data_IF_318660198279
#
_entry.id   IF_318660198279
#
_cell.length_a   1.000
_cell.length_b   1.000
_cell.length_c   1.000
_cell.angle_alpha   90.00
_cell.angle_beta   90.00
_cell.angle_gamma   90.00
#
_symmetry.space_group_name_H-M   'P 1'
#
loop_
_entity.id
_entity.type
_entity.pdbx_description
1 polymer ?
#
# COMPACT_ATOMS: atom_id res chain seq x y z
N UNK A 1 30.60 -6.59 68.44
CA UNK A 1 29.55 -5.26 67.64
C UNK A 1 29.68 -5.49 66.21
N UNK A 2 31.04 -5.55 65.97
CA UNK A 2 31.92 -5.23 64.40
C UNK A 2 31.22 -6.25 62.90
N UNK A 3 31.11 -7.87 63.82
CA UNK A 3 30.50 -8.82 62.75
C UNK A 3 28.98 -8.94 62.57
N UNK A 4 28.23 -8.20 63.44
CA UNK A 4 26.60 -7.92 63.52
C UNK A 4 26.90 -6.93 62.32
N UNK A 5 27.18 -5.86 61.88
CA UNK A 5 27.15 -4.32 61.35
C UNK A 5 28.24 -4.91 59.47
N UNK A 6 28.80 -5.77 59.69
CA UNK A 6 29.39 -6.58 58.22
C UNK A 6 28.14 -7.53 57.74
N UNK A 7 27.22 -7.99 58.10
CA UNK A 7 26.73 -9.01 58.20
C UNK A 7 25.18 -8.63 57.28
N UNK A 8 24.47 -7.53 58.30
CA UNK A 8 23.64 -6.44 58.12
C UNK A 8 24.03 -5.45 56.75
N UNK A 9 25.12 -5.47 56.45
CA UNK A 9 25.69 -4.68 54.77
C UNK A 9 25.67 -5.29 53.66
N UNK A 10 26.04 -6.62 53.65
CA UNK A 10 26.01 -7.52 53.10
C UNK A 10 24.93 -8.24 52.30
N UNK A 11 24.13 -8.29 53.26
CA UNK A 11 22.61 -8.44 53.05
C UNK A 11 21.41 -7.29 52.49
N UNK A 12 21.83 -6.07 52.74
CA UNK A 12 21.35 -5.01 52.40
C UNK A 12 22.07 -4.93 50.71
N UNK A 13 23.34 -4.92 50.32
CA UNK A 13 24.34 -5.34 49.10
C UNK A 13 23.00 -6.01 48.19
N UNK A 14 23.36 -7.67 48.82
CA UNK A 14 22.29 -8.44 47.75
C UNK A 14 20.74 -8.07 47.69
N UNK A 15 20.01 -7.60 48.32
CA UNK A 15 18.73 -6.85 48.01
C UNK A 15 18.73 -5.75 47.03
N UNK A 16 19.61 -4.78 46.95
CA UNK A 16 19.97 -3.65 45.95
C UNK A 16 20.12 -4.33 44.90
N UNK A 17 20.84 -5.22 44.86
CA UNK A 17 21.53 -5.95 43.67
C UNK A 17 20.53 -6.81 43.06
N UNK A 18 19.57 -7.34 43.72
CA UNK A 18 18.59 -8.43 43.31
C UNK A 18 17.21 -7.71 42.47
N UNK A 19 16.84 -6.30 43.54
CA UNK A 19 16.43 -5.45 42.72
C UNK A 19 16.02 -4.63 41.73
N UNK A 20 17.78 -4.04 41.30
CA UNK A 20 17.95 -3.77 40.12
C UNK A 20 17.87 -4.72 39.43
N UNK A 21 18.41 -6.28 39.57
CA UNK A 21 18.44 -7.36 38.40
C UNK A 21 16.94 -7.51 37.91
N UNK A 22 15.92 -7.54 39.15
CA UNK A 22 14.53 -7.43 38.69
C UNK A 22 14.29 -6.86 37.58
N UNK A 23 14.45 -4.96 37.89
CA UNK A 23 14.01 -3.71 36.96
C UNK A 23 14.50 -3.94 35.91
N UNK A 24 16.03 -4.42 35.35
CA UNK A 24 16.48 -4.72 34.10
C UNK A 24 15.68 -5.72 33.31
N UNK A 25 15.52 -7.08 34.11
CA UNK A 25 15.03 -8.03 33.44
C UNK A 25 13.73 -7.73 33.32
N UNK A 26 12.82 -7.48 34.30
CA UNK A 26 11.57 -7.45 33.81
C UNK A 26 10.72 -6.86 32.39
N UNK A 27 11.29 -5.62 31.91
CA UNK A 27 11.03 -5.65 30.54
C UNK A 27 11.47 -6.24 29.31
N UNK A 28 12.05 -7.24 29.75
CA UNK A 28 12.83 -8.25 28.79
C UNK A 28 11.81 -9.59 28.51
N UNK A 29 11.27 -9.66 29.66
CA UNK A 29 10.70 -10.87 30.13
C UNK A 29 9.20 -10.58 29.80
N UNK A 30 8.80 -9.48 30.35
CA UNK A 30 7.24 -8.98 29.31
C UNK A 30 7.16 -8.56 28.55
N UNK A 31 8.02 -8.56 27.58
CA UNK A 31 7.59 -7.86 25.96
C UNK A 31 6.42 -8.43 26.07
N UNK A 32 5.25 -7.23 25.60
CA UNK A 32 4.07 -7.48 24.82
C UNK A 32 4.09 -7.90 23.78
N UNK A 33 3.73 -9.33 23.31
CA UNK A 33 3.82 -10.09 21.60
C UNK A 33 2.82 -8.75 21.37
N UNK A 34 3.23 -8.09 20.26
CA UNK A 34 2.56 -7.69 19.26
C UNK A 34 1.79 -8.10 18.87
N UNK A 35 0.14 -8.11 18.31
CA UNK A 35 -0.15 -9.56 17.67
C UNK A 35 0.27 -9.35 16.18
N UNK A 36 0.82 -10.33 15.74
CA UNK A 36 1.17 -11.09 14.39
C UNK A 36 0.18 -10.56 13.28
N UNK A 37 0.30 -9.31 13.09
CA UNK A 37 -1.12 -8.99 11.80
C UNK A 37 -0.23 -8.40 10.60
N UNK A 38 -0.12 -9.28 9.40
CA UNK A 38 -0.36 -9.44 8.00
C UNK A 38 -2.05 -9.55 7.71
N UNK A 39 -3.07 -8.67 8.29
CA UNK A 39 -4.51 -9.18 7.83
C UNK A 39 -3.63 -8.65 6.35
N UNK A 40 -3.47 -9.26 4.82
CA UNK A 40 -3.38 -9.59 3.64
C UNK A 40 -4.75 -8.91 3.57
N UNK A 41 -5.23 -7.76 3.25
CA UNK A 41 -6.45 -6.87 2.76
C UNK A 41 -6.38 -6.95 1.67
N UNK A 42 -7.34 -7.25 0.99
CA UNK A 42 -7.68 -7.57 -0.71
C UNK A 42 -6.78 -5.97 -0.82
N UNK A 43 -6.07 -6.07 -2.05
CA UNK A 43 -5.68 -4.55 -2.83
C UNK A 43 -7.07 -3.97 -3.04
N UNK A 44 -7.04 -2.59 -2.05
CA UNK A 44 -7.65 -1.55 -2.56
C UNK A 44 -8.21 -1.52 -3.76
N UNK A 45 -7.43 -1.74 -5.02
CA UNK A 45 -7.24 -1.01 -6.17
C UNK A 45 -6.65 -2.50 -7.20
N UNK A 46 -7.47 -2.73 -8.37
CA UNK A 46 -6.88 -3.77 -9.66
C UNK A 46 -6.23 -3.23 -10.13
N UNK A 47 -4.89 -3.92 -9.95
CA UNK A 47 -3.73 -3.65 -11.02
C UNK A 47 -3.86 -3.77 -12.30
N UNK A 48 -3.65 -3.22 -13.64
CA UNK A 48 -3.50 -3.74 -14.72
C UNK A 48 -2.44 -3.67 -15.11
N UNK A 49 -1.86 -3.74 -15.96
CA UNK A 49 -0.16 -3.42 -16.71
C UNK A 49 -0.33 -3.76 -17.96
N UNK A 50 -0.61 -2.63 -18.89
CA UNK A 50 -0.48 -2.78 -20.39
C UNK A 50 -0.03 -2.13 -21.35
N UNK A 51 0.85 -3.05 -22.29
CA UNK A 51 1.81 -2.27 -23.49
C UNK A 51 1.14 -1.72 -24.57
N UNK A 52 1.49 -0.69 -25.05
CA UNK A 52 0.88 -0.04 -26.13
C UNK A 52 0.54 -1.04 -27.18
N UNK A 53 -0.64 -0.41 -27.49
CA UNK A 53 -0.91 -1.60 -28.64
C UNK A 53 -1.86 -2.98 -27.33
N UNK A 54 -1.66 -3.21 -26.19
CA UNK A 54 -2.35 -4.18 -25.99
C UNK A 54 -4.12 -3.83 -25.33
N UNK A 55 -4.84 -4.73 -25.03
CA UNK A 55 -5.93 -4.35 -24.64
C UNK A 55 -6.10 -5.42 -22.90
N UNK A 56 -7.03 -4.96 -22.28
CA UNK A 56 -7.68 -5.89 -21.06
C UNK A 56 -8.80 -5.75 -20.87
N UNK A 57 -9.83 -6.76 -20.25
CA UNK A 57 -11.50 -6.20 -19.96
C UNK A 57 -10.69 -6.53 -18.75
N UNK A 58 -11.34 -5.19 -18.23
CA UNK A 58 -11.81 -4.55 -16.54
C UNK A 58 -12.92 -4.21 -16.18
N UNK A 59 -13.67 -5.53 -15.15
CA UNK A 59 -14.61 -4.95 -14.60
C UNK A 59 -16.29 -5.33 -15.88
N UNK A 60 -15.38 -5.33 -16.95
CA UNK A 60 -16.88 -5.82 -18.23
C UNK A 60 -16.42 -4.08 -19.20
N UNK A 61 -15.46 -3.56 -18.88
CA UNK A 61 -15.21 -2.55 -19.94
C UNK A 61 -13.55 -2.98 -20.88
N UNK A 62 -13.41 -3.30 -22.04
CA UNK A 62 -12.38 -3.46 -22.53
C UNK A 62 -11.52 -1.99 -22.83
N UNK A 63 -10.07 -1.98 -22.20
CA UNK A 63 -9.28 -0.42 -22.04
C UNK A 63 -8.14 -0.95 -22.92
N UNK A 64 -8.01 -0.29 -23.95
CA UNK A 64 -6.74 -0.44 -24.80
C UNK A 64 -5.88 1.03 -24.29
N UNK A 65 -4.25 0.12 -24.86
CA UNK A 65 -3.49 1.44 -24.57
C UNK A 65 -2.98 1.70 -25.95
N UNK A 66 -3.26 3.12 -26.20
CA UNK A 66 -2.82 3.93 -27.74
C UNK A 66 -1.95 4.24 -27.79
N UNK A 67 -1.29 4.91 -26.97
CA UNK A 67 -0.04 5.91 -27.14
C UNK A 67 0.60 6.19 -25.85
N UNK A 68 1.59 6.54 -25.24
CA UNK A 68 2.68 6.88 -23.93
C UNK A 68 3.05 8.58 -24.39
N UNK A 69 2.95 9.54 -24.23
CA UNK A 69 3.10 10.37 -24.19
C UNK A 69 4.58 11.21 -22.95
N UNK A 70 5.70 10.37 -23.27
CA UNK A 70 6.11 10.81 -21.95
C UNK A 70 6.73 12.20 -21.71
N UNK A 71 6.98 13.10 -22.26
CA UNK A 71 7.06 14.67 -22.53
C UNK A 71 6.10 15.38 -21.30
N UNK A 72 4.77 15.65 -21.73
CA UNK A 72 3.59 15.73 -20.96
C UNK A 72 3.73 14.56 -20.17
N UNK A 73 4.09 13.55 -19.75
CA UNK A 73 3.32 12.39 -19.07
C UNK A 73 2.11 12.36 -19.21
N UNK A 74 1.58 11.99 -20.50
CA UNK A 74 0.39 12.04 -21.05
C UNK A 74 -0.05 10.56 -21.48
N UNK A 75 -1.11 9.84 -21.14
CA UNK A 75 -1.18 8.43 -21.48
C UNK A 75 -2.52 8.63 -22.49
N UNK A 76 -2.96 8.29 -23.77
CA UNK A 76 -3.90 7.96 -24.26
C UNK A 76 -4.46 6.72 -24.37
N UNK A 77 -5.76 5.91 -23.75
CA UNK A 77 -6.06 4.94 -23.51
C UNK A 77 -7.61 5.01 -24.45
N UNK A 78 -8.05 3.70 -25.35
CA UNK A 78 -9.44 3.81 -25.85
C UNK A 78 -10.07 3.01 -25.05
N UNK A 79 -11.35 2.94 -24.06
CA UNK A 79 -11.90 2.40 -23.62
C UNK A 79 -13.76 2.19 -24.37
N UNK A 80 -13.97 0.78 -24.34
CA UNK A 80 -14.79 0.60 -24.87
C UNK A 80 -16.15 -0.54 -23.77
N UNK A 81 -17.14 -0.60 -23.71
CA UNK A 81 -17.97 -0.89 -23.15
C UNK A 81 -19.11 -1.55 -23.95
N UNK A 82 -19.83 -2.75 -23.72
CA UNK A 82 -21.13 -3.31 -24.68
C UNK A 82 -22.03 -2.63 -24.67
N UNK A 83 -22.52 -1.76 -23.07
CA UNK A 83 -23.50 -0.65 -23.36
C UNK A 83 -22.84 0.66 -24.41
N UNK A 84 -21.58 0.41 -24.95
CA UNK A 84 -21.22 2.05 -25.96
C UNK A 84 -21.25 1.82 -27.26
N UNK A 85 -21.82 2.51 -28.02
CA UNK A 85 -21.97 1.81 -29.35
C UNK A 85 -20.71 2.28 -30.16
N UNK A 86 -19.60 3.41 -29.41
CA UNK A 86 -18.53 3.52 -29.77
C UNK A 86 -17.41 3.63 -28.85
N UNK A 87 -16.45 3.20 -29.03
CA UNK A 87 -15.11 3.68 -28.35
C UNK A 87 -15.01 4.87 -28.03
N UNK A 88 -14.28 5.16 -26.33
CA UNK A 88 -14.06 6.64 -26.23
C UNK A 88 -12.90 6.09 -26.28
N UNK A 89 -12.19 8.03 -26.89
CA UNK A 89 -10.33 7.69 -26.61
C UNK A 89 -10.15 8.76 -25.30
N UNK A 90 -9.94 8.71 -24.41
CA UNK A 90 -9.25 9.16 -23.49
C UNK A 90 -8.06 9.54 -22.77
N UNK A 91 -7.74 10.90 -22.83
CA UNK A 91 -6.03 11.40 -22.45
C UNK A 91 -6.23 11.13 -20.84
N UNK A 92 -4.82 10.84 -20.20
CA UNK A 92 -5.15 10.72 -18.75
C UNK A 92 -3.65 11.17 -18.11
N UNK A 93 -3.34 12.28 -17.70
CA UNK A 93 -2.24 13.01 -17.22
C UNK A 93 -2.57 12.51 -15.50
N UNK A 94 -1.27 12.13 -14.64
CA UNK A 94 -1.17 11.80 -13.72
C UNK A 94 -1.16 12.65 -12.63
N UNK A 95 -0.10 13.75 -13.11
CA UNK A 95 0.09 15.06 -12.67
C UNK A 95 -0.93 15.85 -12.82
N UNK A 96 -1.45 15.89 -13.62
CA UNK A 96 -2.93 17.13 -14.22
C UNK A 96 -4.42 17.06 -13.37
N UNK A 97 -4.83 17.74 -13.82
CA UNK A 97 -6.33 17.47 -13.51
C UNK A 97 -7.44 16.45 -14.03
N UNK A 98 -6.64 16.00 -14.96
CA UNK A 98 -7.39 14.33 -15.48
C UNK A 98 -6.79 13.01 -15.15
N UNK A 99 -6.58 13.15 -14.17
CA UNK A 99 -6.08 11.85 -13.30
C UNK A 99 -6.47 10.54 -13.57
N UNK A 100 -7.97 10.80 -13.61
CA UNK A 100 -8.88 9.26 -13.44
C UNK A 100 -9.49 9.62 -14.37
N UNK A 101 -9.98 8.38 -15.17
CA UNK A 101 -11.33 8.25 -16.12
C UNK A 101 -12.16 7.46 -15.12
N UNK A 102 -13.51 7.84 -15.24
CA UNK A 102 -14.86 7.38 -15.02
C UNK A 102 -14.96 6.17 -15.67
N UNK A 103 -14.77 5.14 -16.04
CA UNK A 103 -15.94 4.16 -16.86
C UNK A 103 -16.86 3.80 -16.91
N UNK A 104 -17.58 3.99 -15.42
CA UNK A 104 -19.11 3.50 -15.31
C UNK A 104 -19.14 4.26 -14.23
N UNK A 105 -20.57 4.26 -13.29
CA UNK A 105 -21.13 4.82 -11.82
C UNK A 105 -20.31 4.20 -11.38
N UNK A 106 -19.85 2.67 -11.13
CA UNK A 106 -19.16 1.95 -9.70
C UNK A 106 -17.55 2.15 -10.13
N UNK A 107 -16.85 2.11 -11.29
CA UNK A 107 -15.88 1.53 -11.62
C UNK A 107 -14.64 2.98 -12.34
N UNK A 108 -13.25 3.76 -11.45
CA UNK A 108 -12.90 4.22 -12.34
C UNK A 108 -11.29 4.06 -12.42
N UNK A 109 -10.43 4.22 -13.35
CA UNK A 109 -9.38 3.72 -14.17
C UNK A 109 -8.09 4.89 -13.98
N UNK A 110 -6.88 4.73 -13.48
CA UNK A 110 -6.07 5.86 -13.53
C UNK A 110 -4.72 5.52 -13.56
N UNK A 111 -3.95 6.24 -14.39
CA UNK A 111 -2.55 5.52 -15.12
C UNK A 111 -1.77 5.82 -13.12
N UNK A 112 -1.01 5.04 -12.69
CA UNK A 112 0.00 4.96 -11.73
C UNK A 112 1.71 5.00 -12.12
N UNK A 113 1.81 4.13 -13.25
CA UNK A 113 3.48 4.00 -13.27
C UNK A 113 3.44 3.98 -14.93
N UNK A 114 4.19 4.82 -15.56
CA UNK A 114 4.26 5.37 -17.23
C UNK A 114 6.19 4.98 -17.15
N UNK A 115 5.71 3.83 -18.09
CA UNK A 115 7.17 3.58 -18.81
C UNK A 115 7.19 3.64 -20.34
N UNK A 116 8.26 3.34 -21.06
CA UNK A 116 8.11 3.73 -22.11
C UNK A 116 7.34 2.82 -22.91
N UNK A 117 7.05 1.57 -22.54
CA UNK A 117 6.52 0.64 -23.46
C UNK A 117 4.98 0.15 -22.60
N UNK A 118 5.09 0.82 -21.05
CA UNK A 118 3.77 0.10 -20.77
C UNK A 118 3.21 1.11 -19.89
N UNK A 119 2.28 1.11 -19.59
CA UNK A 119 1.53 1.67 -18.16
C UNK A 119 0.96 0.98 -17.27
N UNK A 120 1.08 1.24 -15.99
CA UNK A 120 0.35 0.43 -14.79
C UNK A 120 -0.78 1.07 -14.15
N UNK A 121 -2.24 0.84 -15.03
CA UNK A 121 -3.09 1.63 -14.59
C UNK A 121 -3.87 0.35 -12.83
N UNK A 122 -4.67 1.44 -12.29
CA UNK A 122 -4.92 1.13 -11.10
C UNK A 122 -6.49 1.49 -11.42
N UNK A 123 -7.56 -0.10 -10.92
CA UNK A 123 -8.66 0.34 -11.02
C UNK A 123 -9.06 0.32 -9.31
N UNK A 124 -10.24 1.58 -9.15
CA UNK A 124 -10.75 1.69 -7.98
C UNK A 124 -12.37 1.28 -8.44
N UNK A 125 -12.97 0.75 -7.59
CA UNK A 125 -14.38 0.62 -7.01
C UNK A 125 -15.10 1.46 -6.65
N UNK A 126 -15.94 2.41 -7.36
CA UNK A 126 -16.27 3.72 -6.14
C UNK A 126 -17.86 3.46 -5.76
N UNK A 127 -17.88 3.85 -4.43
CA UNK A 127 -19.48 3.70 -3.73
C UNK A 127 -20.24 3.87 -4.30
N UNK A 128 -21.89 3.17 -4.07
CA UNK A 128 -22.75 3.64 -4.80
C UNK A 128 -23.63 4.40 -3.99
#
# INVERSE_FOLDING_TARGET
MKKKIMASLLIIGVIVISVIIIVLVYPYVTKPKLPDLPVTLPPKYEKVELKTGESAMVKGNLIKLISIERAEETVTIEVYNETMAKPLVVSLNPRGDERAFKMDKKTAIFPASIKDDRVTFLVETLPS
#
